data_IF_361178418142
#
_entry.id   IF_361178418142
#
_cell.length_a   1.000
_cell.length_b   1.000
_cell.length_c   1.000
_cell.angle_alpha   90.00
_cell.angle_beta   90.00
_cell.angle_gamma   90.00
#
_symmetry.space_group_name_H-M   'P 1'
#
loop_
_entity.id
_entity.type
_entity.pdbx_description
1 polymer ?
#
# COMPACT_ATOMS: atom_id res chain seq x y z
N UNK A 1 -39.12 54.86 -15.82
CA UNK A 1 -38.40 55.43 -17.12
C UNK A 1 -37.05 55.60 -16.16
N UNK A 2 -35.71 55.03 -16.87
CA UNK A 2 -34.56 55.26 -17.02
C UNK A 2 -34.05 54.79 -15.73
N UNK A 3 -32.65 54.25 -16.53
CA UNK A 3 -32.40 53.63 -17.54
C UNK A 3 -30.74 52.90 -17.38
N UNK A 4 -31.10 51.34 -17.95
CA UNK A 4 -30.17 50.21 -17.18
C UNK A 4 -28.75 50.85 -18.06
N UNK A 5 -27.97 51.52 -17.14
CA UNK A 5 -26.49 52.13 -17.59
C UNK A 5 -25.41 50.70 -18.39
N UNK A 6 -25.34 50.86 -19.16
CA UNK A 6 -24.24 49.56 -19.80
C UNK A 6 -22.95 50.23 -20.06
N UNK A 7 -21.92 50.01 -19.50
CA UNK A 7 -20.52 50.09 -19.51
C UNK A 7 -19.97 49.30 -19.93
N UNK A 8 -19.14 50.01 -21.46
CA UNK A 8 -18.65 48.77 -22.84
C UNK A 8 -17.34 48.60 -21.95
N UNK A 9 -16.57 47.70 -23.34
CA UNK A 9 -15.54 47.34 -23.03
C UNK A 9 -14.61 48.37 -23.38
N UNK A 10 -13.64 48.73 -22.95
CA UNK A 10 -12.63 49.53 -23.09
C UNK A 10 -11.16 48.38 -22.83
N UNK A 11 -10.57 47.99 -23.67
CA UNK A 11 -9.13 47.17 -23.30
C UNK A 11 -8.47 47.71 -22.88
N UNK A 12 -7.77 47.38 -21.52
CA UNK A 12 -6.83 48.02 -21.21
C UNK A 12 -5.24 47.27 -20.95
N UNK A 13 -4.77 47.41 -21.93
CA UNK A 13 -2.81 46.81 -22.03
C UNK A 13 -2.77 46.54 -20.69
N UNK A 14 -2.60 45.52 -19.86
CA UNK A 14 -2.16 45.20 -18.50
C UNK A 14 -0.31 45.22 -18.85
N UNK A 15 0.59 46.63 -18.92
CA UNK A 15 2.10 46.54 -18.53
C UNK A 15 2.29 45.50 -17.59
N UNK A 16 3.69 44.76 -17.98
CA UNK A 16 4.16 43.80 -17.61
C UNK A 16 5.23 44.44 -16.35
N UNK A 17 5.51 44.60 -15.38
CA UNK A 17 5.99 44.99 -14.34
C UNK A 17 7.26 44.42 -14.18
N UNK A 18 8.47 44.71 -14.33
CA UNK A 18 10.02 44.46 -14.77
C UNK A 18 10.50 43.34 -13.55
N UNK A 19 10.83 42.20 -13.67
CA UNK A 19 11.27 41.31 -12.86
C UNK A 19 12.67 41.70 -12.26
N UNK A 20 12.62 42.20 -11.09
CA UNK A 20 13.90 42.29 -10.00
C UNK A 20 13.37 42.41 -8.98
N UNK A 21 12.29 42.34 -7.76
CA UNK A 21 12.05 42.03 -6.50
C UNK A 21 11.11 41.35 -6.42
N UNK A 22 11.06 39.51 -6.36
CA UNK A 22 10.01 39.21 -6.32
C UNK A 22 10.51 38.16 -5.43
N UNK A 23 10.30 37.44 -4.20
CA UNK A 23 10.39 36.56 -3.48
C UNK A 23 10.82 35.31 -4.24
N UNK A 24 11.70 34.22 -4.17
CA UNK A 24 11.92 33.26 -4.73
C UNK A 24 10.96 32.46 -4.82
N UNK A 25 10.04 32.22 -6.37
CA UNK A 25 9.11 31.06 -6.03
C UNK A 25 9.28 29.63 -5.40
N UNK A 26 8.56 29.59 -4.90
CA UNK A 26 8.35 27.88 -3.76
C UNK A 26 8.27 26.88 -4.67
N UNK A 27 9.61 26.02 -5.37
CA UNK A 27 9.77 24.91 -5.88
C UNK A 27 8.41 24.40 -6.20
N UNK A 28 8.26 23.79 -7.12
CA UNK A 28 7.07 22.21 -7.71
C UNK A 28 7.06 21.65 -6.78
N UNK A 29 6.37 21.00 -5.90
CA UNK A 29 6.22 20.01 -4.79
C UNK A 29 5.86 18.94 -5.85
N UNK A 30 6.66 17.93 -6.37
CA UNK A 30 6.32 16.66 -7.02
C UNK A 30 6.21 16.12 -6.18
N UNK A 31 5.26 14.33 -6.10
CA UNK A 31 5.49 13.43 -5.13
C UNK A 31 6.76 12.43 -4.71
N UNK A 32 7.74 12.93 -4.72
CA UNK A 32 9.32 12.48 -4.70
C UNK A 32 10.18 13.51 -4.11
N UNK A 33 9.76 14.89 -3.77
CA UNK A 33 10.94 15.62 -3.18
C UNK A 33 10.62 17.15 -3.93
N UNK A 34 11.69 17.82 -3.47
CA UNK A 34 11.72 19.29 -4.26
C UNK A 34 13.03 18.45 -5.23
N UNK A 35 13.01 19.24 -6.34
CA UNK A 35 14.53 19.44 -7.41
C UNK A 35 15.43 20.24 -6.77
N UNK A 36 16.46 20.08 -6.83
CA UNK A 36 17.77 21.26 -6.80
C UNK A 36 17.99 21.50 -8.33
N UNK A 37 17.93 22.83 -8.80
CA UNK A 37 18.63 23.10 -9.90
C UNK A 37 19.89 23.04 -10.65
N UNK A 38 21.25 22.20 -9.68
CA UNK A 38 21.92 22.20 -9.92
C UNK A 38 22.53 20.56 -10.05
N UNK A 39 22.70 20.71 -11.19
CA UNK A 39 23.72 19.83 -12.60
C UNK A 39 23.10 19.99 -13.81
N UNK A 40 23.62 20.28 -14.39
CA UNK A 40 23.33 20.24 -15.94
C UNK A 40 25.11 19.90 -16.64
N UNK A 41 25.56 19.45 -17.07
CA UNK A 41 26.20 18.96 -18.45
C UNK A 41 26.63 17.81 -18.60
N UNK A 42 25.82 16.89 -19.25
CA UNK A 42 26.54 16.04 -20.42
C UNK A 42 25.70 15.53 -21.09
N UNK A 43 25.37 16.00 -22.73
CA UNK A 43 24.81 15.30 -23.60
C UNK A 43 24.89 14.03 -24.73
N UNK A 44 23.90 13.09 -24.02
CA UNK A 44 24.10 11.86 -24.69
C UNK A 44 22.30 11.98 -25.01
N UNK A 45 22.02 12.04 -26.31
CA UNK A 45 20.48 12.26 -26.38
C UNK A 45 19.70 10.40 -26.41
N UNK A 46 19.63 10.17 -24.90
CA UNK A 46 18.40 9.20 -25.09
C UNK A 46 17.15 9.58 -24.05
N UNK A 47 16.02 9.67 -25.38
CA UNK A 47 15.01 10.37 -24.98
C UNK A 47 14.24 8.82 -24.11
N UNK A 48 14.58 8.37 -23.04
CA UNK A 48 13.99 7.63 -22.47
C UNK A 48 14.58 8.05 -21.01
N UNK A 49 14.24 9.08 -20.36
CA UNK A 49 14.20 9.45 -18.77
C UNK A 49 13.31 7.83 -18.30
N UNK A 50 13.66 6.73 -18.23
CA UNK A 50 13.21 5.78 -17.50
C UNK A 50 12.55 6.25 -15.98
N UNK A 51 11.44 6.61 -16.13
CA UNK A 51 10.76 6.80 -14.68
C UNK A 51 11.39 5.50 -13.46
N UNK A 52 12.45 6.11 -11.93
CA UNK A 52 12.53 5.36 -11.58
C UNK A 52 11.77 3.84 -11.70
N UNK A 53 12.37 2.85 -12.06
CA UNK A 53 11.57 1.53 -12.11
C UNK A 53 11.42 0.65 -11.01
N UNK A 54 10.19 0.58 -10.80
CA UNK A 54 9.52 0.21 -9.59
C UNK A 54 10.11 -1.22 -9.27
N UNK A 55 10.82 -1.75 -8.46
CA UNK A 55 11.09 -3.44 -8.05
C UNK A 55 10.25 -3.74 -7.51
N UNK A 56 9.55 -3.35 -6.83
CA UNK A 56 9.09 -4.46 -5.92
C UNK A 56 7.19 -4.68 -6.51
N UNK A 57 7.25 -5.49 -7.58
CA UNK A 57 5.80 -5.84 -7.84
C UNK A 57 5.12 -7.29 -7.07
N UNK A 58 5.00 -7.37 -5.66
CA UNK A 58 4.26 -7.97 -5.04
C UNK A 58 2.81 -7.90 -5.02
N UNK A 59 2.56 -9.16 -5.12
CA UNK A 59 0.82 -9.74 -4.87
C UNK A 59 0.98 -10.43 -3.99
N UNK A 60 -0.53 -10.42 -2.92
CA UNK A 60 -1.00 -10.72 -1.83
C UNK A 60 -2.27 -11.39 -2.31
N UNK A 61 -2.36 -12.76 -1.86
CA UNK A 61 -3.27 -13.60 -1.59
C UNK A 61 -3.53 -13.69 -0.44
N UNK A 62 -4.98 -12.84 -0.23
CA UNK A 62 -5.76 -13.26 0.77
C UNK A 62 -6.69 -14.47 1.09
N UNK A 63 -6.68 -15.30 1.88
CA UNK A 63 -7.48 -16.65 2.03
C UNK A 63 -8.02 -16.77 3.04
N UNK A 64 -9.05 -17.46 3.55
CA UNK A 64 -9.29 -17.62 5.27
C UNK A 64 -9.76 -19.50 5.00
N UNK A 65 -10.08 -19.89 6.10
CA UNK A 65 -10.33 -21.31 6.79
C UNK A 65 -11.74 -20.94 6.75
N UNK A 66 -12.48 -22.45 6.08
CA UNK A 66 -14.15 -22.82 6.74
C UNK A 66 -14.20 -22.27 8.53
N UNK A 67 -15.19 -21.57 8.74
CA UNK A 67 -15.61 -21.22 9.78
C UNK A 67 -14.80 -20.46 10.88
N UNK A 68 -14.28 -19.82 9.89
CA UNK A 68 -13.73 -18.43 10.74
C UNK A 68 -14.91 -17.65 11.45
N UNK A 69 -14.44 -17.27 12.45
CA UNK A 69 -15.19 -16.36 13.52
C UNK A 69 -15.30 -14.69 12.61
N UNK A 70 -16.63 -13.94 12.94
CA UNK A 70 -16.94 -13.03 12.63
C UNK A 70 -16.00 -11.93 12.80
N UNK A 71 -15.35 -11.81 14.02
CA UNK A 71 -14.12 -10.98 14.20
C UNK A 71 -12.94 -11.06 13.73
N UNK A 72 -12.50 -12.24 13.26
CA UNK A 72 -11.36 -12.82 12.00
C UNK A 72 -11.80 -12.34 10.61
N UNK A 73 -13.08 -12.44 10.08
CA UNK A 73 -13.45 -12.20 9.27
C UNK A 73 -13.24 -10.57 8.96
N UNK A 74 -13.80 -9.42 10.22
CA UNK A 74 -13.64 -8.30 10.11
C UNK A 74 -11.70 -7.92 9.89
N UNK A 75 -11.18 -8.64 10.96
CA UNK A 75 -9.89 -8.33 11.09
C UNK A 75 -9.12 -8.75 9.05
N UNK A 76 -9.55 -9.46 8.47
CA UNK A 76 -9.18 -9.51 7.27
C UNK A 76 -9.43 -9.13 6.14
N UNK A 77 -10.72 -8.10 6.43
CA UNK A 77 -11.61 -7.51 5.47
C UNK A 77 -10.42 -6.01 5.74
N UNK A 78 -9.99 -5.79 6.93
CA UNK A 78 -9.43 -4.48 7.34
C UNK A 78 -8.07 -4.95 6.44
N UNK A 79 -7.27 -5.95 6.45
CA UNK A 79 -5.96 -6.08 5.45
C UNK A 79 -6.72 -6.08 4.48
N UNK A 80 -7.35 -6.29 3.35
CA UNK A 80 -7.72 -6.12 2.21
C UNK A 80 -8.10 -4.71 1.69
N UNK A 81 -8.45 -4.04 3.26
CA UNK A 81 -8.65 -2.43 2.78
C UNK A 81 -7.41 -1.77 3.05
N UNK A 82 -6.14 -2.04 3.48
CA UNK A 82 -4.94 -1.61 3.69
C UNK A 82 -4.11 -1.71 2.40
N UNK A 83 -4.27 -2.79 1.84
CA UNK A 83 -3.06 -3.80 0.98
C UNK A 83 -3.89 -3.50 -0.56
N UNK A 84 -3.71 -2.49 -1.51
CA UNK A 84 -4.05 -2.29 -2.74
C UNK A 84 -3.38 -3.39 -3.78
N UNK A 85 -2.72 -4.16 -3.79
CA UNK A 85 -2.32 -5.41 -4.12
C UNK A 85 -2.74 -6.51 -3.58
N UNK A 86 -4.20 -6.69 -3.06
CA UNK A 86 -3.96 -7.77 -2.28
C UNK A 86 -5.22 -8.23 -3.11
N UNK A 87 -4.91 -9.63 -3.46
CA UNK A 87 -6.59 -10.61 -3.69
C UNK A 87 -7.33 -11.74 -3.02
N UNK A 88 -8.06 -10.72 -2.34
CA UNK A 88 -9.16 -11.81 -1.71
C UNK A 88 -9.42 -12.64 -2.49
N UNK A 89 -9.87 -14.28 -1.93
CA UNK A 89 -10.21 -15.25 -2.82
C UNK A 89 -11.51 -16.09 -1.86
N UNK A 90 -11.99 -16.94 -2.30
CA UNK A 90 -12.97 -17.74 -1.23
C UNK A 90 -11.98 -18.49 -0.38
N UNK A 91 -12.76 -19.13 0.63
CA UNK A 91 -12.65 -19.81 1.39
C UNK A 91 -12.33 -20.91 1.23
N UNK A 92 -10.94 -21.91 2.08
CA UNK A 92 -10.17 -22.63 1.50
C UNK A 92 -11.13 -24.05 2.35
N UNK A 93 -11.75 -25.54 2.32
CA UNK A 93 -11.69 -26.40 2.61
C UNK A 93 -11.06 -27.64 3.27
N UNK A 94 -9.93 -27.72 2.24
CA UNK A 94 -9.22 -28.99 2.62
C UNK A 94 -8.40 -28.89 3.57
N UNK A 95 -8.74 -30.23 4.37
CA UNK A 95 -8.37 -30.55 5.62
C UNK A 95 -6.98 -31.37 5.78
N UNK A 96 -6.33 -31.94 4.73
CA UNK A 96 -5.40 -32.67 4.27
C UNK A 96 -4.07 -31.85 3.80
N UNK A 97 -4.47 -31.84 2.69
CA UNK A 97 -3.50 -31.02 2.09
C UNK A 97 -3.59 -29.17 1.60
N UNK A 98 -3.52 -28.30 2.90
CA UNK A 98 -3.89 -27.15 3.11
C UNK A 98 -2.93 -26.73 2.34
N UNK A 99 -1.32 -26.54 1.96
CA UNK A 99 0.12 -26.64 1.43
C UNK A 99 -0.40 -26.18 0.22
N UNK A 100 -0.90 -27.31 -1.05
CA UNK A 100 -0.14 -28.08 -2.06
C UNK A 100 -2.01 -26.63 -2.76
N UNK A 101 -2.63 -27.24 -2.28
CA UNK A 101 -4.23 -26.31 -2.51
C UNK A 101 -3.57 -24.93 -2.45
N UNK A 102 -3.12 -23.90 -1.42
CA UNK A 102 -2.60 -22.58 -0.94
C UNK A 102 -1.75 -22.44 -2.43
N UNK A 103 -0.77 -23.18 -2.87
CA UNK A 103 0.73 -23.03 -3.91
C UNK A 103 -0.33 -23.06 -5.28
N UNK A 104 -1.30 -23.74 -5.60
CA UNK A 104 -2.24 -23.93 -6.62
C UNK A 104 -3.07 -22.69 -7.06
N UNK A 105 -3.24 -22.16 -5.32
CA UNK A 105 -4.61 -20.87 -5.52
C UNK A 105 -3.29 -19.72 -6.36
N UNK A 106 -2.14 -19.52 -5.41
CA UNK A 106 -1.27 -18.62 -5.60
C UNK A 106 -1.08 -18.28 -7.34
N UNK A 107 -0.68 -20.03 -8.05
CA UNK A 107 0.02 -19.66 -8.88
C UNK A 107 -1.67 -19.21 -10.09
N UNK A 108 -2.79 -20.09 -9.80
CA UNK A 108 -4.13 -19.25 -10.69
C UNK A 108 -4.25 -17.83 -10.79
N UNK A 109 -4.14 -17.34 -9.47
CA UNK A 109 -4.15 -15.89 -9.50
C UNK A 109 -3.37 -15.04 -9.34
N UNK A 110 -1.58 -15.70 -9.86
CA UNK A 110 -0.35 -14.92 -10.36
C UNK A 110 -0.07 -13.99 -8.88
N UNK A 111 -0.33 -14.67 -8.09
CA UNK A 111 0.13 -13.98 -6.67
C UNK A 111 1.77 -14.60 -6.28
N UNK A 112 2.68 -13.43 -5.88
CA UNK A 112 4.15 -14.05 -5.34
C UNK A 112 3.61 -14.35 -4.14
N UNK A 113 2.88 -13.98 -3.04
CA UNK A 113 2.90 -14.15 -1.57
C UNK A 113 1.71 -14.20 -1.48
N UNK A 114 1.14 -15.23 0.04
CA UNK A 114 0.00 -15.37 0.68
C UNK A 114 -0.20 -15.56 2.09
N UNK A 115 -1.09 -14.67 2.15
CA UNK A 115 -1.75 -14.64 3.69
C UNK A 115 -2.89 -15.52 4.14
N UNK A 116 -3.15 -16.73 4.94
CA UNK A 116 -3.94 -17.68 4.84
C UNK A 116 -4.52 -17.49 7.12
N UNK A 117 -5.82 -17.17 6.93
CA UNK A 117 -6.39 -17.34 7.95
C UNK A 117 -6.76 -18.23 8.46
N UNK A 118 -5.88 -19.43 9.07
CA UNK A 118 -6.65 -20.70 9.49
C UNK A 118 -7.50 -20.68 11.06
N UNK A 119 -8.84 -20.72 10.98
CA UNK A 119 -9.00 -20.51 12.73
C UNK A 119 -9.50 -22.15 13.02
N UNK A 120 -9.21 -22.22 14.32
CA UNK A 120 -9.40 -23.71 15.06
C UNK A 120 -9.83 -23.98 16.35
N UNK A 121 -10.82 -24.77 15.91
CA UNK A 121 -11.77 -24.70 17.14
C UNK A 121 -13.24 -23.81 17.00
N UNK A 122 -13.02 -22.85 16.21
CA UNK A 122 -13.63 -21.24 15.91
C UNK A 122 -12.42 -20.49 16.98
N UNK A 123 -12.39 -20.47 17.75
CA UNK A 123 -11.18 -19.60 19.27
C UNK A 123 -10.46 -19.31 18.47
N UNK A 124 -8.97 -20.03 18.45
CA UNK A 124 -7.95 -19.62 17.86
C UNK A 124 -7.67 -19.36 16.92
N UNK A 125 -7.22 -18.17 16.44
CA UNK A 125 -6.36 -17.60 14.82
C UNK A 125 -5.40 -18.09 14.50
N UNK A 126 -5.08 -18.37 13.53
CA UNK A 126 -3.20 -18.60 12.97
C UNK A 126 -3.31 -17.80 11.67
N UNK A 127 -2.25 -17.01 11.74
CA UNK A 127 -1.97 -16.12 10.53
C UNK A 127 -0.84 -17.10 10.21
N UNK A 128 -1.10 -17.22 8.89
CA UNK A 128 0.21 -18.18 7.66
C UNK A 128 0.41 -16.95 6.72
N UNK A 129 1.88 -16.42 6.49
CA UNK A 129 2.28 -15.59 5.64
C UNK A 129 3.55 -16.73 4.98
N UNK A 130 3.55 -16.67 3.55
CA UNK A 130 4.33 -17.38 2.83
C UNK A 130 4.34 -17.00 1.06
N UNK A 131 5.84 -16.90 1.37
CA UNK A 131 5.97 -15.89 -0.31
C UNK A 131 6.19 -17.58 -1.36
N UNK A 132 5.46 -17.68 -2.33
CA UNK A 132 5.13 -19.03 -3.13
C UNK A 132 6.05 -18.69 -3.92
N UNK A 133 6.75 -19.83 -4.87
CA UNK A 133 5.81 -21.36 -4.63
C UNK A 133 7.27 -21.91 -3.93
N UNK A 134 8.53 -21.23 -3.69
CA UNK A 134 9.92 -21.29 -2.83
C UNK A 134 9.44 -21.60 -1.44
N UNK A 135 8.61 -20.94 -0.70
CA UNK A 135 8.95 -20.35 0.95
C UNK A 135 9.86 -18.96 1.02
N UNK A 136 10.16 -18.50 1.31
CA UNK A 136 9.55 -19.18 3.43
C UNK A 136 8.12 -18.99 3.25
N UNK A 137 7.65 -19.48 4.87
CA UNK A 137 6.72 -19.89 5.68
C UNK A 137 6.57 -19.82 7.22
N UNK A 138 6.06 -18.88 7.65
CA UNK A 138 5.75 -18.30 8.62
C UNK A 138 4.60 -18.40 9.65
N UNK A 139 4.48 -19.46 10.92
CA UNK A 139 2.68 -19.44 10.99
C UNK A 139 2.71 -18.57 12.96
N UNK A 140 2.18 -17.67 12.60
CA UNK A 140 1.47 -16.90 13.76
C UNK A 140 0.71 -17.24 14.37
N UNK A 141 0.51 -17.41 15.43
CA UNK A 141 -0.57 -17.29 16.61
C UNK A 141 -1.28 -16.00 16.72
N UNK A 142 -2.34 -15.29 16.87
CA UNK A 142 -2.79 -13.99 16.92
C UNK A 142 -3.79 -14.18 17.60
N UNK A 143 -3.01 -13.23 18.63
CA UNK A 143 -3.81 -13.14 20.20
C UNK A 143 -4.29 -11.93 20.21
N UNK A 144 -5.41 -11.47 20.83
CA UNK A 144 -5.80 -10.54 21.43
C UNK A 144 -6.40 -9.19 20.23
N UNK A 145 -6.73 -10.02 18.82
CA UNK A 145 -7.96 -9.10 18.03
C UNK A 145 -8.54 -8.19 18.23
N UNK A 146 -8.75 -6.61 18.09
CA UNK A 146 -9.29 -5.74 18.33
C UNK A 146 -9.45 -5.43 16.78
N UNK A 147 -10.59 -5.36 16.18
CA UNK A 147 -11.28 -4.59 14.57
C UNK A 147 -11.37 -3.85 14.57
N UNK A 148 -10.76 -2.20 13.88
CA UNK A 148 -11.19 -0.53 13.29
C UNK A 148 -12.65 -0.50 13.56
N UNK A 149 -13.54 -1.20 13.79
CA UNK A 149 -15.17 -0.88 14.07
C UNK A 149 -15.37 -1.15 15.60
N UNK A 150 -14.39 -1.85 16.43
CA UNK A 150 -14.25 -2.06 17.75
C UNK A 150 -13.35 -0.77 18.70
N UNK A 151 -12.62 -0.43 17.93
CA UNK A 151 -11.49 0.87 18.50
C UNK A 151 -12.41 2.13 17.69
N UNK A 152 -12.45 2.74 19.04
CA UNK A 152 -13.24 4.56 18.48
C UNK A 152 -11.82 4.91 18.56
N UNK A 153 -10.98 5.05 17.22
CA UNK A 153 -10.21 5.30 17.06
C UNK A 153 -10.72 6.62 16.13
N UNK A 154 -10.51 7.86 15.69
CA UNK A 154 -10.65 8.99 15.60
C UNK A 154 -10.00 9.46 14.10
N UNK A 155 -8.69 7.98 13.88
CA UNK A 155 -8.21 8.60 12.73
C UNK A 155 -8.34 8.11 11.30
N UNK A 156 -8.05 8.84 10.31
CA UNK A 156 -8.79 8.30 9.08
C UNK A 156 -7.33 8.54 8.16
N UNK A 157 -7.14 7.59 7.43
CA UNK A 157 -6.67 7.18 6.22
C UNK A 157 -6.76 7.22 5.46
N UNK A 158 -6.06 7.60 3.72
CA UNK A 158 -6.13 7.05 2.54
C UNK A 158 -5.91 5.76 2.04
N UNK A 159 -7.59 5.01 1.85
CA UNK A 159 -7.44 3.76 1.44
C UNK A 159 -5.82 3.18 0.46
N UNK A 160 -5.09 2.47 0.30
CA UNK A 160 -4.86 1.77 -0.86
C UNK A 160 -3.37 2.96 -0.71
N UNK A 161 -3.22 3.93 0.56
CA UNK A 161 -2.36 4.83 0.61
C UNK A 161 -0.49 4.02 0.95
N UNK A 162 0.80 4.47 0.90
CA UNK A 162 1.51 3.32 1.03
C UNK A 162 1.95 3.41 2.52
N UNK A 163 1.90 2.40 3.45
CA UNK A 163 2.35 3.04 4.65
C UNK A 163 3.87 3.37 5.23
N UNK A 164 4.11 3.58 6.64
CA UNK A 164 5.42 3.73 6.73
C UNK A 164 5.50 2.61 7.50
N UNK A 165 6.69 1.99 7.27
CA UNK A 165 6.97 0.63 8.53
C UNK A 165 8.06 0.97 9.23
N UNK A 166 7.90 1.14 10.47
CA UNK A 166 8.89 1.15 11.44
C UNK A 166 9.13 -0.32 12.09
N UNK A 167 10.46 -0.41 12.36
CA UNK A 167 11.07 -2.14 12.97
C UNK A 167 11.39 -1.86 14.38
N UNK A 168 11.28 -2.15 15.22
CA UNK A 168 11.64 -2.48 16.62
C UNK A 168 13.43 -2.76 16.22
N UNK A 169 14.33 -2.63 17.30
CA UNK A 169 15.53 -3.16 16.87
C UNK A 169 15.99 -4.23 17.41
N UNK A 170 14.64 -5.11 18.02
CA UNK A 170 14.66 -6.40 17.85
C UNK A 170 14.74 -7.41 17.15
N UNK A 171 14.16 -6.98 15.69
CA UNK A 171 14.16 -7.49 14.75
C UNK A 171 15.69 -7.79 14.06
N UNK A 172 16.44 -7.27 14.96
CA UNK A 172 18.14 -7.31 13.61
C UNK A 172 18.73 -8.38 14.97
N UNK A 173 18.63 -8.93 15.97
CA UNK A 173 19.01 -9.56 16.83
C UNK A 173 19.34 -11.05 16.50
N UNK A 174 18.75 -11.72 16.20
CA UNK A 174 18.13 -13.23 15.22
C UNK A 174 18.54 -13.41 14.29
N UNK A 175 18.62 -14.40 13.48
CA UNK A 175 18.34 -14.63 11.75
C UNK A 175 16.75 -14.95 11.47
N UNK A 176 16.07 -15.54 12.30
CA UNK A 176 14.37 -15.81 12.00
C UNK A 176 13.77 -14.46 12.12
N UNK A 177 14.42 -13.30 13.12
CA UNK A 177 13.63 -11.79 13.31
C UNK A 177 14.18 -10.97 11.89
N UNK A 178 15.46 -10.77 11.27
CA UNK A 178 15.95 -10.93 10.08
C UNK A 178 14.75 -11.08 8.78
N UNK A 179 14.72 -12.36 9.10
CA UNK A 179 13.71 -12.93 8.07
C UNK A 179 12.19 -12.25 7.91
N UNK A 180 11.88 -12.07 9.06
CA UNK A 180 10.71 -11.75 9.22
C UNK A 180 9.85 -10.69 8.77
N UNK A 181 11.35 -9.73 9.06
CA UNK A 181 11.59 -8.02 8.45
C UNK A 181 11.44 -7.48 7.11
N UNK A 182 12.31 -9.03 6.42
CA UNK A 182 12.26 -9.00 4.97
C UNK A 182 10.96 -9.53 4.26
N UNK A 183 9.80 -10.52 5.00
CA UNK A 183 8.75 -11.46 4.21
C UNK A 183 7.92 -10.13 4.17
#
# INVERSE_FOLDING_TARGET
MVKKRKRGESGQVVAHPKKEDAPPERPVRTLLGWKDKSQVTDEVEDNNVASPIFRNKEKVLVTCSRRISYRYRHLMLNLVSLFPHCKKDNKVESKETKGATLNELVELKRCSSCLFFECRKAKDLYLWMAKCPSGPSVKFLVSVVHTMEELKLTGNHLKGSRPLLTFSANFEKDAHWKLLKEM
#
